data_IF_597202941544
#
_entry.id   IF_597202941544
#
_cell.length_a   1.000
_cell.length_b   1.000
_cell.length_c   1.000
_cell.angle_alpha   90.00
_cell.angle_beta   90.00
_cell.angle_gamma   90.00
#
_symmetry.space_group_name_H-M   'P 1'
#
loop_
_entity.id
_entity.type
_entity.pdbx_description
1 polymer ?
#
# COMPACT_ATOMS: atom_id res chain seq x y z
N UNK A 1 -30.23 42.79 -21.57
CA UNK A 1 -29.26 41.59 -22.14
C UNK A 1 -28.10 41.68 -20.95
N UNK A 2 -27.57 42.84 -20.42
CA UNK A 2 -26.54 42.74 -19.58
C UNK A 2 -26.52 41.65 -18.67
N UNK A 3 -27.41 41.89 -17.80
CA UNK A 3 -27.96 41.16 -16.86
C UNK A 3 -28.06 39.43 -16.84
N UNK A 4 -28.74 39.08 -18.06
CA UNK A 4 -28.47 37.71 -18.96
C UNK A 4 -26.99 37.60 -19.33
N UNK A 5 -26.57 37.96 -19.56
CA UNK A 5 -25.11 38.16 -20.17
C UNK A 5 -24.09 37.73 -18.75
N UNK A 6 -24.20 38.57 -17.57
CA UNK A 6 -23.68 38.33 -16.47
C UNK A 6 -23.88 36.99 -15.92
N UNK A 7 -25.08 36.64 -15.55
CA UNK A 7 -25.75 35.58 -15.27
C UNK A 7 -25.41 34.20 -15.40
N UNK A 8 -25.01 34.45 -16.96
CA UNK A 8 -24.15 33.59 -17.96
C UNK A 8 -23.33 33.22 -17.71
N UNK A 9 -22.24 34.24 -17.47
CA UNK A 9 -20.78 34.30 -17.16
C UNK A 9 -20.77 33.83 -15.67
N UNK A 10 -21.43 33.82 -15.01
CA UNK A 10 -21.25 33.32 -13.39
C UNK A 10 -21.34 32.37 -13.45
N UNK A 11 -22.74 31.62 -14.05
CA UNK A 11 -22.67 30.28 -14.18
C UNK A 11 -21.32 29.38 -14.29
N UNK A 12 -21.24 29.82 -15.88
CA UNK A 12 -19.86 29.12 -16.70
C UNK A 12 -18.77 29.33 -15.63
N UNK A 13 -18.67 30.08 -14.42
CA UNK A 13 -17.23 30.06 -13.62
C UNK A 13 -17.57 28.98 -12.77
N UNK A 14 -18.97 28.79 -12.76
CA UNK A 14 -19.33 27.94 -11.36
C UNK A 14 -18.83 26.81 -12.25
N UNK A 15 -19.12 26.51 -13.32
CA UNK A 15 -18.94 24.80 -13.55
C UNK A 15 -17.69 25.15 -14.19
N UNK A 16 -16.57 25.57 -14.22
CA UNK A 16 -15.39 25.74 -14.91
C UNK A 16 -14.53 25.17 -13.34
N UNK A 17 -15.08 25.98 -12.44
CA UNK A 17 -14.95 25.59 -11.00
C UNK A 17 -15.05 24.39 -10.59
N UNK A 18 -16.01 23.81 -10.65
CA UNK A 18 -16.83 22.52 -10.18
C UNK A 18 -16.24 21.21 -10.89
N UNK A 19 -16.01 21.30 -12.31
CA UNK A 19 -15.04 20.43 -13.31
C UNK A 19 -13.83 20.66 -12.90
N UNK A 20 -12.84 21.85 -12.37
CA UNK A 20 -11.62 21.59 -11.94
C UNK A 20 -11.61 20.59 -10.95
N UNK A 21 -12.03 21.19 -9.49
CA UNK A 21 -12.34 20.39 -8.28
C UNK A 21 -12.21 19.05 -9.07
N UNK A 22 -13.15 18.25 -9.73
CA UNK A 22 -13.80 16.80 -9.99
C UNK A 22 -12.34 16.64 -10.69
N UNK A 23 -11.64 17.20 -11.71
CA UNK A 23 -10.73 16.94 -11.97
C UNK A 23 -9.37 16.80 -10.77
N UNK A 24 -9.13 17.66 -10.22
CA UNK A 24 -8.37 17.83 -9.05
C UNK A 24 -8.25 16.16 -7.89
N UNK A 25 -9.93 16.15 -8.21
CA UNK A 25 -9.61 14.45 -7.12
C UNK A 25 -9.50 13.27 -8.27
N UNK A 26 -10.01 13.53 -9.05
CA UNK A 26 -9.43 12.11 -10.09
C UNK A 26 -8.11 12.22 -10.26
N UNK A 27 -7.46 13.08 -10.60
CA UNK A 27 -6.00 13.31 -10.50
C UNK A 27 -5.04 13.10 -8.93
N UNK A 28 -5.46 13.12 -8.17
CA UNK A 28 -6.00 12.29 -6.38
C UNK A 28 -5.97 11.10 -6.69
N UNK A 29 -6.61 10.59 -7.26
CA UNK A 29 -6.75 9.05 -7.00
C UNK A 29 -5.54 8.61 -7.67
N UNK A 30 -5.65 8.96 -9.20
CA UNK A 30 -4.84 8.07 -10.16
C UNK A 30 -3.39 8.38 -10.02
N UNK A 31 -2.98 9.68 -9.41
CA UNK A 31 -1.84 10.60 -9.11
C UNK A 31 -0.30 9.09 -8.71
N UNK A 32 0.69 9.14 -9.20
CA UNK A 32 1.51 8.21 -9.00
C UNK A 32 2.67 8.81 -8.05
N UNK A 33 2.70 10.08 -8.24
CA UNK A 33 3.57 10.99 -7.24
C UNK A 33 3.61 10.82 -6.03
N UNK A 34 4.46 10.37 -4.87
CA UNK A 34 4.74 9.94 -4.10
C UNK A 34 4.12 11.41 -2.57
N UNK A 35 3.35 11.27 -1.81
CA UNK A 35 2.86 12.35 -0.96
C UNK A 35 3.67 12.30 0.09
N UNK A 36 4.60 13.59 0.48
CA UNK A 36 5.65 14.15 1.38
C UNK A 36 4.96 15.06 2.38
N UNK A 37 4.31 14.52 3.13
CA UNK A 37 4.12 15.22 4.24
C UNK A 37 5.52 15.23 5.43
N UNK A 38 5.74 16.42 5.87
CA UNK A 38 6.46 16.99 6.81
C UNK A 38 5.98 17.34 7.64
N UNK A 39 6.83 17.10 9.57
CA UNK A 39 6.01 17.79 10.29
C UNK A 39 7.21 18.35 11.14
N UNK A 40 7.47 19.23 11.70
CA UNK A 40 8.11 19.75 12.56
C UNK A 40 8.78 18.59 14.01
N UNK A 41 9.72 18.44 13.94
CA UNK A 41 10.54 17.36 15.11
C UNK A 41 11.08 18.24 16.07
N UNK A 42 11.19 18.24 17.20
CA UNK A 42 12.45 18.71 18.05
C UNK A 42 13.02 17.63 18.95
N UNK A 43 14.00 17.40 19.39
CA UNK A 43 14.81 16.72 19.90
C UNK A 43 14.81 16.96 21.50
N UNK A 44 14.57 16.21 22.26
CA UNK A 44 14.01 15.97 24.27
C UNK A 44 15.10 15.14 24.48
N UNK A 45 16.82 15.74 24.91
CA UNK A 45 16.98 14.43 25.65
C UNK A 45 17.34 13.41 24.50
N UNK A 46 17.34 12.22 24.47
CA UNK A 46 17.08 11.49 23.58
C UNK A 46 16.25 10.60 22.73
N UNK A 47 14.85 11.64 22.98
CA UNK A 47 14.02 11.15 22.70
C UNK A 47 13.16 12.65 21.85
N UNK A 48 12.22 12.21 21.17
CA UNK A 48 11.54 13.48 20.01
C UNK A 48 10.29 13.80 20.35
N UNK A 49 10.08 14.94 19.99
CA UNK A 49 9.09 14.93 20.52
C UNK A 49 8.37 15.42 19.07
N UNK A 50 6.92 15.27 18.85
CA UNK A 50 6.26 15.86 17.39
C UNK A 50 4.88 16.16 18.14
N UNK A 51 4.51 16.92 16.49
CA UNK A 51 2.60 17.13 16.76
C UNK A 51 1.97 15.99 16.91
N UNK A 52 1.13 15.97 18.22
CA UNK A 52 -0.10 14.84 18.59
C UNK A 52 -1.25 15.04 17.23
N UNK A 53 -1.37 14.04 16.95
CA UNK A 53 -2.19 13.71 15.80
C UNK A 53 -2.34 11.89 16.07
N UNK A 54 -3.60 11.51 15.63
CA UNK A 54 -3.81 9.80 15.12
C UNK A 54 -2.80 8.97 14.34
N UNK A 55 -2.14 9.56 13.65
CA UNK A 55 -0.70 8.74 13.25
C UNK A 55 0.37 8.62 14.51
N UNK A 56 0.91 10.23 14.74
CA UNK A 56 2.43 10.46 15.86
C UNK A 56 1.73 9.72 17.38
N UNK A 57 0.49 9.36 17.92
CA UNK A 57 -0.16 8.65 19.29
C UNK A 57 -0.24 7.40 18.94
N UNK A 58 -0.54 6.46 17.55
CA UNK A 58 -0.75 5.30 17.18
C UNK A 58 0.67 4.17 17.99
N UNK A 59 0.59 3.32 18.51
CA UNK A 59 1.25 2.60 19.13
C UNK A 59 2.24 2.04 18.46
N UNK A 60 3.36 1.76 18.27
CA UNK A 60 4.24 0.78 17.91
C UNK A 60 5.16 1.23 17.51
N UNK A 61 6.01 1.00 16.18
CA UNK A 61 7.07 1.40 15.65
C UNK A 61 7.45 1.91 14.04
N UNK A 62 7.74 2.85 14.51
CA UNK A 62 7.44 4.07 13.01
C UNK A 62 9.07 4.62 12.31
N UNK A 63 9.29 4.85 11.43
CA UNK A 63 10.55 5.58 10.97
C UNK A 63 10.56 7.15 10.92
N UNK A 64 11.14 6.98 11.64
CA UNK A 64 11.52 8.86 10.80
C UNK A 64 12.11 9.32 9.84
N UNK A 65 11.71 9.98 9.11
CA UNK A 65 12.88 10.06 7.59
C UNK A 65 13.46 11.78 7.75
N UNK A 66 14.80 12.26 8.27
CA UNK A 66 15.40 13.73 7.92
C UNK A 66 16.35 13.74 7.41
N UNK A 67 17.09 14.73 7.19
CA UNK A 67 17.92 15.36 5.80
C UNK A 67 17.49 16.12 5.13
N UNK A 68 18.33 17.24 3.83
CA UNK A 68 18.07 17.42 3.08
C UNK A 68 16.95 17.00 1.83
N UNK A 69 17.25 15.59 1.72
CA UNK A 69 16.49 14.72 1.01
C UNK A 69 15.52 13.95 1.95
N UNK A 70 15.72 13.65 3.35
CA UNK A 70 14.99 12.55 3.66
C UNK A 70 15.90 11.18 3.86
N UNK A 71 17.02 11.32 3.76
CA UNK A 71 18.12 10.21 3.30
C UNK A 71 18.47 9.31 4.98
N UNK A 72 18.33 10.06 6.12
CA UNK A 72 18.43 9.78 7.34
C UNK A 72 17.30 8.70 8.01
N UNK A 73 17.48 7.98 8.37
CA UNK A 73 16.48 7.27 9.26
C UNK A 73 16.32 6.91 10.41
N UNK A 74 15.74 7.52 11.48
CA UNK A 74 15.61 7.37 12.79
C UNK A 74 14.14 6.08 13.06
N UNK A 75 14.22 4.75 14.13
CA UNK A 75 13.58 4.33 14.27
C UNK A 75 12.89 4.68 15.61
N UNK A 76 11.73 4.76 15.75
CA UNK A 76 10.88 5.45 16.87
C UNK A 76 9.78 4.25 17.42
N UNK A 77 9.97 4.49 18.48
CA UNK A 77 9.29 3.57 19.77
C UNK A 77 8.14 3.56 19.96
N UNK A 78 8.06 3.69 21.26
CA UNK A 78 6.98 3.96 22.17
C UNK A 78 6.30 5.56 22.43
N UNK A 79 5.56 6.05 22.90
CA UNK A 79 4.85 6.99 23.69
C UNK A 79 5.48 6.99 25.18
N UNK A 80 6.50 8.09 25.34
CA UNK A 80 7.04 8.20 26.34
C UNK A 80 5.98 9.67 27.33
N UNK A 81 5.40 10.56 26.76
CA UNK A 81 4.05 11.31 27.11
C UNK A 81 3.44 11.44 26.25
N UNK A 82 2.28 12.72 26.60
CA UNK A 82 1.84 13.66 25.51
C UNK A 82 0.71 14.28 26.33
N UNK A 83 0.50 15.70 25.41
CA UNK A 83 -0.04 16.82 26.33
C UNK A 83 -0.93 17.38 25.68
N UNK A 84 -1.63 16.73 25.05
CA UNK A 84 -3.19 17.43 23.89
C UNK A 84 -2.09 17.76 22.99
N UNK A 85 -1.20 18.56 22.66
CA UNK A 85 -0.79 19.35 21.27
C UNK A 85 0.54 18.75 20.62
N UNK A 86 1.27 18.13 21.65
CA UNK A 86 3.04 17.42 21.88
C UNK A 86 3.14 16.00 21.92
N UNK A 87 3.61 15.22 21.10
CA UNK A 87 3.82 13.67 21.95
C UNK A 87 5.12 13.42 21.85
N UNK A 88 5.91 12.95 22.79
CA UNK A 88 7.25 12.73 23.22
C UNK A 88 7.46 11.06 23.05
N UNK A 89 7.74 10.42 21.98
CA UNK A 89 8.60 9.18 21.47
C UNK A 89 10.12 9.14 22.09
N UNK A 90 10.01 7.55 22.58
CA UNK A 90 11.57 6.81 22.33
C UNK A 90 12.19 6.79 20.78
N UNK A 91 13.64 7.57 20.63
CA UNK A 91 14.41 6.88 19.96
C UNK A 91 14.70 5.43 20.14
N UNK A 92 14.92 5.03 19.27
CA UNK A 92 15.50 3.69 19.57
C UNK A 92 17.09 2.78 18.72
N UNK A 93 17.23 3.65 17.19
CA UNK A 93 17.93 3.92 16.32
C UNK A 93 18.27 5.17 15.77
N UNK A 94 19.56 5.29 14.83
CA UNK A 94 19.26 6.47 14.36
C UNK A 94 20.79 6.11 13.53
N UNK A 95 20.59 6.06 11.72
CA UNK A 95 21.49 6.42 11.09
C UNK A 95 22.55 7.94 10.53
N UNK A 96 22.28 8.98 11.72
CA UNK A 96 22.53 9.81 11.24
C UNK A 96 22.42 10.99 13.19
N UNK A 97 23.28 11.52 14.03
CA UNK A 97 22.78 12.50 15.00
C UNK A 97 21.32 12.86 14.24
N UNK A 98 20.39 13.08 15.30
CA UNK A 98 19.51 14.41 15.19
C UNK A 98 19.80 15.47 15.36
N UNK A 99 18.95 16.25 14.83
CA UNK A 99 19.84 17.99 15.07
C UNK A 99 18.97 18.56 16.82
N UNK A 100 19.95 19.33 17.43
CA UNK A 100 19.52 20.05 18.37
C UNK A 100 18.65 21.09 18.12
N UNK A 101 18.40 21.78 16.88
CA UNK A 101 17.22 22.48 16.82
C UNK A 101 16.24 21.57 15.83
N UNK A 102 15.31 22.74 16.04
CA UNK A 102 13.73 22.08 15.56
C UNK A 102 14.11 21.33 13.82
N UNK A 103 13.46 20.69 13.32
CA UNK A 103 14.00 20.08 12.08
C UNK A 103 12.73 19.73 11.41
N UNK A 104 12.73 19.60 9.92
CA UNK A 104 11.70 19.07 9.67
C UNK A 104 11.48 17.53 8.84
N UNK A 105 11.16 16.80 9.40
CA UNK A 105 11.02 15.39 8.94
C UNK A 105 9.82 14.45 8.37
N UNK A 106 9.85 13.09 7.56
CA UNK A 106 8.70 12.79 7.34
C UNK A 106 8.86 11.75 8.47
N UNK A 107 6.94 11.48 8.88
CA UNK A 107 6.41 10.41 9.71
C UNK A 107 6.00 8.86 8.79
N UNK A 108 6.72 7.91 9.09
CA UNK A 108 6.43 7.11 8.08
C UNK A 108 6.27 5.46 9.03
N UNK A 109 5.43 4.56 8.42
CA UNK A 109 5.18 3.20 8.69
C UNK A 109 6.69 2.58 8.57
N UNK A 110 7.82 3.16 7.78
CA UNK A 110 8.96 2.30 7.27
C UNK A 110 9.65 2.21 8.36
N UNK A 111 9.91 0.77 9.26
CA UNK A 111 10.20 0.67 10.32
C UNK A 111 12.01 0.16 9.81
N UNK A 112 12.57 0.39 8.74
CA UNK A 112 14.02 -0.19 8.14
C UNK A 112 14.16 1.28 7.47
N UNK A 113 15.47 1.13 7.05
CA UNK A 113 16.06 2.01 6.34
C UNK A 113 16.42 1.53 4.45
N UNK A 114 16.50 0.46 4.53
CA UNK A 114 16.93 -0.33 3.47
C UNK A 114 16.85 -1.82 3.46
N UNK A 115 17.08 -2.91 2.41
CA UNK A 115 17.00 -4.07 2.12
C UNK A 115 18.02 -4.90 3.48
N UNK A 116 19.23 -4.11 3.21
CA UNK A 116 20.37 -4.67 4.14
C UNK A 116 20.44 -4.89 5.72
N UNK A 117 19.23 -4.23 6.10
CA UNK A 117 18.90 -4.66 7.41
C UNK A 117 17.82 -5.91 7.77
N UNK A 118 17.43 -6.27 6.32
CA UNK A 118 17.18 -7.80 6.74
C UNK A 118 18.26 -8.24 6.62
N UNK A 119 18.83 -8.74 4.93
CA UNK A 119 19.97 -9.31 4.36
C UNK A 119 21.18 -8.34 4.28
N UNK A 120 22.40 -8.72 4.61
CA UNK A 120 23.59 -7.95 4.02
C UNK A 120 23.75 -8.09 2.44
N UNK A 121 23.37 -9.54 2.11
CA UNK A 121 23.72 -10.15 0.63
C UNK A 121 22.49 -10.07 -0.04
N UNK A 122 21.87 -9.30 0.23
CA UNK A 122 20.50 -8.92 -0.67
C UNK A 122 21.26 -8.38 -2.13
N UNK A 123 20.07 -8.87 -3.65
CA UNK A 123 20.96 -8.45 -4.48
C UNK A 123 20.05 -7.43 -5.16
N UNK A 124 20.48 -6.12 -5.62
CA UNK A 124 19.69 -5.20 -6.96
C UNK A 124 19.68 -6.06 -7.91
N UNK A 125 18.48 -6.35 -8.50
CA UNK A 125 18.12 -7.21 -9.86
C UNK A 125 17.25 -6.39 -10.76
N UNK A 126 17.41 -6.30 -12.26
CA UNK A 126 16.22 -5.99 -13.27
C UNK A 126 15.68 -6.89 -13.85
N UNK A 127 14.20 -7.14 -13.63
CA UNK A 127 13.00 -7.60 -14.27
C UNK A 127 12.81 -7.53 -15.63
N UNK A 128 12.99 -7.26 -16.50
CA UNK A 128 12.56 -7.62 -18.17
C UNK A 128 11.08 -7.74 -18.19
N UNK A 129 10.28 -6.25 -18.33
CA UNK A 129 8.98 -6.40 -18.67
C UNK A 129 8.68 -6.43 -20.06
N UNK A 130 7.81 -6.91 -20.31
CA UNK A 130 7.45 -7.76 -21.79
C UNK A 130 7.00 -6.81 -23.28
N UNK A 131 6.81 -5.78 -22.20
CA UNK A 131 6.99 -3.85 -23.07
C UNK A 131 7.98 -3.49 -23.82
N UNK A 132 9.24 -4.29 -23.25
CA UNK A 132 10.89 -3.39 -23.40
C UNK A 132 11.08 -2.42 -22.61
N UNK A 133 10.47 -2.29 -21.29
CA UNK A 133 11.06 -1.59 -19.85
C UNK A 133 11.33 -2.31 -19.25
N UNK A 134 12.13 -2.06 -17.85
CA UNK A 134 12.88 -3.04 -17.16
C UNK A 134 12.02 -1.99 -15.55
N UNK A 135 12.09 -2.79 -14.85
CA UNK A 135 11.46 -2.63 -13.37
C UNK A 135 12.65 -3.36 -12.48
N UNK A 136 13.09 -2.32 -11.58
CA UNK A 136 14.05 -2.52 -10.49
C UNK A 136 13.50 -3.82 -9.73
N UNK A 137 14.15 -4.34 -8.60
CA UNK A 137 13.72 -5.49 -8.16
C UNK A 137 14.73 -5.54 -6.57
N UNK A 138 14.37 -6.13 -5.41
CA UNK A 138 15.85 -6.45 -4.95
C UNK A 138 15.02 -7.84 -4.47
N UNK A 139 16.31 -8.82 -4.87
CA UNK A 139 16.42 -10.06 -4.55
C UNK A 139 17.07 -10.72 -2.48
N UNK A 140 16.07 -11.48 -2.09
CA UNK A 140 16.76 -12.00 -0.75
C UNK A 140 16.79 -13.18 -1.19
N UNK A 141 17.78 -14.27 -1.20
CA UNK A 141 17.64 -15.95 -1.59
C UNK A 141 17.28 -16.57 -0.25
N UNK A 142 16.30 -17.42 -0.44
CA UNK A 142 16.39 -18.48 0.24
C UNK A 142 17.27 -19.50 0.76
N UNK A 143 16.89 -20.05 1.39
CA UNK A 143 17.67 -21.73 2.11
C UNK A 143 17.86 -22.77 0.80
N UNK A 144 16.81 -22.85 -0.02
CA UNK A 144 16.36 -23.85 -1.15
C UNK A 144 16.53 -23.28 -2.60
N UNK A 145 16.94 -23.76 -3.29
CA UNK A 145 17.25 -23.07 -4.78
C UNK A 145 16.26 -23.25 -5.48
N UNK A 146 15.25 -24.64 -5.59
CA UNK A 146 13.98 -24.39 -5.81
C UNK A 146 12.84 -24.67 -5.34
N UNK A 147 13.34 -24.10 -3.95
CA UNK A 147 12.13 -23.88 -2.91
C UNK A 147 11.30 -22.32 -3.41
N UNK A 148 9.96 -22.38 -2.52
CA UNK A 148 8.71 -21.06 -3.04
C UNK A 148 9.49 -19.68 -3.13
N UNK A 149 9.46 -19.54 -4.14
CA UNK A 149 9.62 -18.02 -4.57
C UNK A 149 8.54 -16.84 -3.88
N UNK A 150 8.48 -15.87 -2.76
CA UNK A 150 7.63 -14.24 -2.47
C UNK A 150 7.89 -13.61 -3.06
N UNK A 151 6.76 -12.98 -3.88
CA UNK A 151 6.85 -11.99 -4.50
C UNK A 151 6.05 -10.81 -3.96
N UNK A 152 6.79 -9.66 -3.43
CA UNK A 152 6.08 -8.59 -2.49
C UNK A 152 6.24 -7.26 -3.01
N UNK A 153 4.91 -6.31 -3.17
CA UNK A 153 4.00 -5.69 -4.33
C UNK A 153 4.03 -4.49 -3.18
N UNK A 154 4.62 -3.70 -3.74
CA UNK A 154 3.86 -2.39 -2.62
C UNK A 154 2.70 -1.79 -3.55
N UNK A 155 2.21 -0.57 -2.22
CA UNK A 155 0.58 -0.07 -2.75
C UNK A 155 1.31 0.80 -3.89
N UNK A 156 0.01 2.22 -3.88
CA UNK A 156 0.32 2.75 -4.60
C UNK A 156 0.89 4.48 -3.85
N UNK A 157 2.00 5.09 -4.13
CA UNK A 157 2.71 6.42 -4.21
C UNK A 157 3.92 6.21 -2.80
N UNK A 158 4.19 4.75 -2.53
CA UNK A 158 4.94 4.07 -1.63
C UNK A 158 5.99 3.78 -2.49
N UNK A 159 7.07 3.65 -2.03
CA UNK A 159 8.15 2.69 -2.16
C UNK A 159 8.27 1.14 -1.61
N UNK A 160 9.51 0.56 -2.18
CA UNK A 160 9.60 -0.97 -1.68
C UNK A 160 10.03 -0.95 -0.05
N UNK A 161 10.41 -0.15 0.45
CA UNK A 161 10.54 -0.06 1.92
C UNK A 161 9.52 -0.54 2.82
N UNK A 162 8.03 -0.95 2.95
CA UNK A 162 6.78 -0.84 2.76
C UNK A 162 6.72 -2.62 3.14
N UNK A 163 7.83 -2.91 2.01
CA UNK A 163 7.15 -4.61 2.16
C UNK A 163 8.30 -5.39 2.79
N UNK A 164 9.46 -4.42 3.42
CA UNK A 164 10.61 -5.39 4.36
C UNK A 164 9.95 -6.15 5.29
N UNK A 165 8.82 -5.62 6.10
CA UNK A 165 8.73 -6.44 7.23
C UNK A 165 7.78 -7.40 6.54
N UNK A 166 7.35 -7.98 5.23
CA UNK A 166 6.59 -9.01 5.02
C UNK A 166 8.21 -10.30 4.43
N UNK A 167 8.92 -9.42 4.25
CA UNK A 167 10.12 -9.87 3.59
C UNK A 167 11.05 -10.93 5.07
N UNK A 168 10.88 -9.96 5.58
CA UNK A 168 11.48 -10.32 7.43
C UNK A 168 10.77 -11.92 7.76
N UNK A 169 9.20 -11.54 7.09
CA UNK A 169 8.64 -12.92 7.54
C UNK A 169 8.67 -14.67 6.94
N UNK A 170 9.21 -13.95 5.48
CA UNK A 170 9.69 -14.77 4.56
C UNK A 170 11.18 -15.33 4.81
N UNK A 171 11.75 -14.74 5.09
CA UNK A 171 13.09 -14.87 5.17
C UNK A 171 13.64 -15.61 6.79
N UNK A 172 12.70 -15.37 7.55
CA UNK A 172 12.67 -16.04 8.74
C UNK A 172 12.13 -17.78 8.57
N UNK A 173 11.68 -17.95 7.01
CA UNK A 173 11.27 -19.33 6.70
C UNK A 173 12.11 -19.78 5.81
N UNK A 174 13.42 -19.28 5.34
CA UNK A 174 14.15 -19.46 4.40
C UNK A 174 13.45 -19.30 3.08
N UNK A 175 12.73 -18.59 2.29
CA UNK A 175 12.01 -18.48 1.52
C UNK A 175 12.63 -17.31 0.95
N UNK A 176 12.74 -17.75 -0.67
CA UNK A 176 13.49 -16.80 -1.50
C UNK A 176 12.34 -15.43 -1.51
N UNK A 177 13.03 -14.07 -1.50
CA UNK A 177 11.96 -12.87 -1.93
C UNK A 177 12.24 -11.92 -2.87
N UNK A 178 11.35 -11.68 -3.92
CA UNK A 178 11.52 -10.53 -4.87
C UNK A 178 10.58 -9.35 -4.29
N UNK A 179 11.23 -8.95 -4.31
CA UNK A 179 10.43 -6.82 -3.95
C UNK A 179 10.61 -6.42 -5.13
N UNK A 180 9.31 -6.55 -5.97
CA UNK A 180 9.52 -5.78 -7.51
C UNK A 180 8.94 -4.43 -7.07
N UNK A 181 9.61 -3.35 -8.15
CA UNK A 181 9.32 -2.15 -8.31
C UNK A 181 8.23 -2.07 -9.70
N UNK A 182 6.58 -1.86 -9.45
CA UNK A 182 5.95 -1.69 -10.71
C UNK A 182 5.75 -0.72 -11.46
N UNK A 183 5.36 -0.58 -12.94
CA UNK A 183 5.47 0.90 -13.23
C UNK A 183 4.00 2.03 -12.30
N UNK A 184 4.65 3.47 -12.12
CA UNK A 184 4.32 4.36 -11.30
C UNK A 184 4.57 4.22 -10.40
N UNK A 185 5.45 3.11 -9.59
CA UNK A 185 5.77 3.61 -8.08
C UNK A 185 7.29 3.12 -8.10
N UNK A 186 7.33 3.73 -6.73
CA UNK A 186 9.02 4.34 -6.69
C UNK A 186 10.10 4.73 -7.92
N UNK A 187 10.79 3.81 -7.98
CA UNK A 187 12.30 4.00 -9.11
C UNK A 187 11.81 2.67 -10.27
N UNK A 188 10.29 2.30 -9.91
CA UNK A 188 10.24 1.50 -11.25
C UNK A 188 9.83 2.79 -12.92
N UNK A 189 9.28 1.77 -13.82
CA UNK A 189 8.77 2.55 -14.98
C UNK A 189 7.93 3.52 -14.98
N UNK A 190 8.55 4.83 -15.78
CA UNK A 190 7.40 5.66 -15.20
C UNK A 190 6.14 5.68 -15.96
N UNK A 191 5.18 6.09 -14.95
CA UNK A 191 3.68 6.34 -15.47
C UNK A 191 3.19 7.69 -15.41
N UNK A 192 2.07 8.09 -16.04
CA UNK A 192 1.95 9.45 -16.25
C UNK A 192 0.59 9.20 -15.24
N UNK A 193 0.12 8.10 -14.52
CA UNK A 193 -1.39 8.09 -13.63
C UNK A 193 -0.89 6.47 -13.74
N UNK A 194 -2.03 5.97 -12.55
CA UNK A 194 -2.13 4.49 -12.07
C UNK A 194 -3.31 4.13 -12.70
N UNK A 195 -3.69 3.02 -13.25
CA UNK A 195 -4.70 2.14 -13.60
C UNK A 195 -5.44 1.50 -12.65
N UNK A 196 -4.64 1.94 -11.27
CA UNK A 196 -5.16 1.23 -9.90
C UNK A 196 -5.18 -0.57 -10.09
N UNK A 197 -4.34 -0.73 -10.92
CA UNK A 197 -4.23 -2.53 -10.97
C UNK A 197 -4.70 -3.14 -12.58
N UNK A 198 -5.69 -2.65 -13.15
CA UNK A 198 -6.05 -2.34 -14.29
C UNK A 198 -5.04 -3.09 -15.57
N UNK A 199 -4.03 -2.30 -15.39
CA UNK A 199 -3.31 -2.67 -16.11
C UNK A 199 -1.55 -2.80 -15.86
N UNK A 200 -0.99 -1.99 -14.43
CA UNK A 200 0.41 -2.76 -13.77
C UNK A 200 0.18 -4.37 -13.67
N UNK A 201 -0.89 -4.92 -13.75
CA UNK A 201 -0.64 -6.41 -13.49
C UNK A 201 0.26 -7.12 -14.27
N UNK A 202 0.39 -6.93 -15.29
CA UNK A 202 1.61 -7.29 -16.05
C UNK A 202 2.84 -7.34 -15.60
N UNK A 203 3.26 -6.27 -14.73
CA UNK A 203 4.63 -6.19 -14.93
C UNK A 203 4.61 -6.91 -13.35
N UNK A 204 3.78 -7.36 -12.59
CA UNK A 204 3.79 -8.67 -11.81
C UNK A 204 3.44 -10.21 -12.46
N UNK A 205 3.43 -10.42 -13.40
CA UNK A 205 3.23 -11.32 -14.30
C UNK A 205 4.57 -11.70 -14.80
N UNK A 206 5.19 -10.37 -15.25
CA UNK A 206 6.45 -10.60 -15.62
C UNK A 206 7.47 -10.92 -14.76
N UNK A 207 7.33 -10.32 -13.35
CA UNK A 207 8.22 -10.74 -11.92
C UNK A 207 8.32 -11.88 -12.29
N UNK A 208 6.91 -12.29 -12.13
CA UNK A 208 6.74 -13.86 -11.39
C UNK A 208 7.43 -14.66 -12.39
N UNK A 209 7.56 -14.77 -14.30
CA UNK A 209 8.15 -15.18 -15.27
C UNK A 209 9.70 -14.94 -14.70
N UNK A 210 9.74 -13.92 -14.31
CA UNK A 210 11.43 -13.93 -13.95
C UNK A 210 12.04 -14.72 -12.86
N UNK A 211 10.54 -14.80 -11.73
CA UNK A 211 11.37 -15.90 -10.84
C UNK A 211 11.20 -17.29 -11.23
N UNK A 212 10.26 -17.48 -12.39
CA UNK A 212 9.85 -19.23 -12.53
C UNK A 212 11.29 -19.86 -13.45
N UNK A 213 11.84 -18.53 -14.62
CA UNK A 213 13.15 -18.91 -15.22
C UNK A 213 14.01 -19.23 -14.11
N UNK A 214 14.08 -18.70 -12.86
CA UNK A 214 15.57 -18.79 -11.87
C UNK A 214 15.09 -19.70 -10.69
N UNK A 215 14.25 -21.08 -10.86
CA UNK A 215 14.04 -21.89 -10.85
C UNK A 215 12.84 -21.84 -9.49
N UNK A 216 12.21 -20.75 -9.37
CA UNK A 216 10.78 -20.57 -8.63
C UNK A 216 9.78 -22.13 -8.40
N UNK A 217 10.18 -23.04 -7.69
CA UNK A 217 9.01 -24.25 -7.49
C UNK A 217 7.72 -23.89 -7.79
N UNK A 218 7.47 -23.01 -6.36
CA UNK A 218 6.26 -22.65 -6.30
C UNK A 218 6.60 -20.62 -6.42
N UNK A 219 5.20 -19.93 -6.31
CA UNK A 219 4.73 -18.52 -6.45
C UNK A 219 4.01 -17.73 -5.61
N UNK A 220 4.43 -17.40 -4.57
CA UNK A 220 3.99 -16.86 -3.25
C UNK A 220 3.68 -15.41 -3.50
N UNK A 221 2.44 -14.20 -3.18
CA UNK A 221 2.22 -12.91 -3.51
C UNK A 221 1.73 -12.36 -2.64
N UNK A 222 3.12 -11.44 -1.73
CA UNK A 222 2.56 -10.55 -0.90
C UNK A 222 2.31 -9.07 -1.43
N UNK A 223 0.71 -8.72 -0.85
CA UNK A 223 0.98 -7.69 -1.70
C UNK A 223 0.11 -6.48 -0.99
N UNK A 224 0.16 -5.19 -0.85
CA UNK A 224 -0.18 -4.24 -0.04
C UNK A 224 -0.95 -3.47 -0.71
N UNK A 225 -2.20 -2.76 -0.32
CA UNK A 225 -2.92 -1.92 -1.19
C UNK A 225 -3.68 -1.99 -1.89
N UNK A 226 -3.39 -1.25 -3.04
CA UNK A 226 -2.91 -1.10 -4.28
C UNK A 226 -2.28 -2.51 -4.95
N UNK A 227 -1.08 -2.60 -4.51
CA UNK A 227 -0.54 -3.99 -4.53
C UNK A 227 -1.45 -5.16 -4.96
N UNK A 228 -2.24 -5.10 -4.29
CA UNK A 228 -3.56 -6.22 -3.92
C UNK A 228 -4.22 -6.31 -4.95
N UNK A 229 -4.92 -5.33 -5.97
CA UNK A 229 -5.44 -5.11 -7.19
C UNK A 229 -4.59 -5.39 -8.35
N UNK A 230 -3.20 -5.65 -8.42
CA UNK A 230 -2.37 -5.94 -9.28
C UNK A 230 -2.69 -7.43 -9.02
N UNK A 231 -2.49 -8.46 -8.21
CA UNK A 231 -2.36 -9.52 -8.12
C UNK A 231 -3.83 -10.14 -8.11
N UNK A 232 -4.89 -9.58 -8.17
CA UNK A 232 -6.20 -10.33 -8.31
C UNK A 232 -6.57 -10.17 -9.45
N UNK A 233 -5.78 -8.38 -10.61
CA UNK A 233 -6.38 -8.82 -11.51
C UNK A 233 -5.72 -9.78 -12.68
N UNK A 234 -4.01 -10.26 -12.09
CA UNK A 234 -3.61 -10.74 -12.48
C UNK A 234 -4.14 -12.50 -12.38
N UNK A 235 -4.89 -12.79 -11.43
CA UNK A 235 -5.68 -14.30 -11.00
C UNK A 235 -7.31 -13.72 -11.91
N UNK A 236 -7.52 -12.55 -12.62
CA UNK A 236 -8.80 -12.42 -13.23
C UNK A 236 -7.85 -12.90 -15.04
N UNK A 237 -6.27 -12.98 -15.08
CA UNK A 237 -6.32 -13.60 -16.41
C UNK A 237 -5.29 -14.37 -16.65
N UNK A 238 -4.67 -14.86 -15.26
CA UNK A 238 -4.16 -16.68 -15.32
C UNK A 238 -3.87 -16.88 -14.00
N UNK A 239 -5.50 -17.65 -13.33
CA UNK A 239 -5.79 -17.95 -12.38
C UNK A 239 -4.67 -18.92 -11.39
N UNK A 240 -3.91 -19.99 -12.50
CA UNK A 240 -2.70 -20.37 -11.54
C UNK A 240 -1.13 -19.68 -11.98
N UNK A 241 -0.91 -18.39 -11.54
CA UNK A 241 0.26 -17.84 -12.56
C UNK A 241 0.63 -18.07 -10.49
N UNK A 242 -0.13 -18.01 -9.30
CA UNK A 242 0.17 -17.57 -8.17
C UNK A 242 -0.35 -19.10 -7.13
N UNK A 243 0.32 -19.68 -6.11
CA UNK A 243 0.48 -20.96 -5.48
C UNK A 243 -0.50 -20.24 -3.82
N UNK A 244 -0.13 -18.89 -3.69
CA UNK A 244 -0.68 -18.57 -2.53
C UNK A 244 -0.95 -16.81 -2.45
N UNK A 245 -1.33 -16.56 -2.02
CA UNK A 245 -1.56 -14.95 -1.93
C UNK A 245 -1.80 -14.27 -0.65
N UNK A 246 -1.22 -13.51 -0.27
CA UNK A 246 -1.14 -12.78 1.08
C UNK A 246 -1.46 -11.41 0.71
N UNK A 247 -2.57 -10.75 1.15
CA UNK A 247 -3.28 -9.16 0.98
C UNK A 247 -3.09 -8.55 2.27
N UNK A 248 -2.38 -7.30 2.61
CA UNK A 248 -1.82 -6.87 3.08
C UNK A 248 -2.95 -4.79 2.84
N UNK A 249 -3.97 -4.66 4.22
CA UNK A 249 -4.67 -3.76 3.84
C UNK A 249 -5.64 -2.91 2.15
N UNK A 250 -6.38 -4.37 2.09
CA UNK A 250 -6.19 -4.47 0.21
C UNK A 250 -7.25 -3.99 -0.38
N UNK A 251 -6.95 -2.69 -1.46
CA UNK A 251 -8.01 -2.30 -2.40
C UNK A 251 -8.95 -2.63 -3.30
N UNK A 252 -9.72 -3.60 -2.62
CA UNK A 252 -10.71 -4.68 -2.99
C UNK A 252 -12.04 -4.23 -3.77
N UNK A 253 -12.59 -2.71 -3.64
CA UNK A 253 -13.53 -2.23 -4.28
C UNK A 253 -12.61 -0.66 -4.69
N UNK A 254 -12.58 -0.27 -5.58
CA UNK A 254 -12.17 0.96 -5.80
C UNK A 254 -13.02 2.19 -5.56
N UNK A 255 -14.48 1.80 -6.43
CA UNK A 255 -15.85 2.80 -6.20
C UNK A 255 -16.06 3.00 -4.68
N UNK A 256 -15.90 2.55 -4.11
CA UNK A 256 -16.15 2.26 -2.41
C UNK A 256 -14.65 2.85 -1.53
N UNK A 257 -13.94 2.76 -2.23
CA UNK A 257 -12.60 3.78 -1.70
C UNK A 257 -12.59 4.91 -2.23
N UNK A 258 -13.19 5.51 -3.21
CA UNK A 258 -13.26 7.10 -3.75
C UNK A 258 -14.49 7.19 -2.99
N UNK A 259 -15.58 6.59 -3.07
CA UNK A 259 -16.52 7.49 -1.91
C UNK A 259 -15.83 7.57 -0.45
N UNK A 260 -15.51 6.65 0.13
CA UNK A 260 -14.59 6.88 1.32
C UNK A 260 -13.88 7.99 0.76
N UNK A 261 -12.97 8.10 0.28
CA UNK A 261 -12.12 9.42 0.09
C UNK A 261 -12.57 10.99 -0.25
N UNK A 262 -14.10 10.73 -0.52
CA UNK A 262 -14.44 12.05 -0.58
C UNK A 262 -15.38 12.27 0.43
N UNK A 263 -16.04 11.50 1.29
CA UNK A 263 -16.94 11.62 2.65
C UNK A 263 -16.17 11.96 3.72
N UNK A 264 -14.60 11.48 3.56
CA UNK A 264 -13.27 12.54 4.76
C UNK A 264 -13.37 13.73 4.20
N UNK A 265 -12.93 14.00 2.59
CA UNK A 265 -12.93 14.98 2.33
C UNK A 265 -14.16 16.02 2.70
N UNK A 266 -14.99 15.58 3.55
CA UNK A 266 -16.55 16.54 3.39
C UNK A 266 -17.18 17.07 2.46
N UNK A 267 -17.04 15.85 1.31
CA UNK A 267 -18.08 16.09 0.08
C UNK A 267 -19.22 15.38 -0.27
N UNK A 268 -20.13 15.53 -0.18
CA UNK A 268 -21.64 15.02 -0.88
C UNK A 268 -21.04 13.90 -2.01
N UNK A 269 -21.69 13.06 -1.57
CA UNK A 269 -21.47 11.28 -1.86
C UNK A 269 -21.49 11.45 -3.28
N UNK A 270 -22.66 11.98 -4.20
CA UNK A 270 -23.00 11.90 -5.70
C UNK A 270 -21.12 12.84 -6.57
N UNK A 271 -20.33 13.10 -5.70
CA UNK A 271 -18.47 13.98 -6.03
C UNK A 271 -18.25 12.65 -6.48
N UNK A 272 -18.28 11.90 -5.58
CA UNK A 272 -17.78 10.15 -6.22
C UNK A 272 -18.11 9.58 -6.93
N UNK A 273 -19.23 9.58 -7.23
CA UNK A 273 -20.39 9.16 -8.85
C UNK A 273 -19.60 9.92 -9.81
N UNK A 274 -19.35 10.95 -9.66
CA UNK A 274 -18.53 12.17 -11.49
C UNK A 274 -17.31 12.03 -10.80
N UNK A 275 -16.48 11.74 -10.27
CA UNK A 275 -15.15 11.22 -10.11
C UNK A 275 -15.30 10.30 -10.29
N UNK A 276 -15.49 9.05 -10.60
CA UNK A 276 -15.65 7.69 -10.92
C UNK A 276 -16.03 7.49 -12.33
N UNK A 277 -17.13 8.08 -13.08
CA UNK A 277 -17.89 8.98 -14.75
C UNK A 277 -16.57 8.92 -15.04
N UNK A 278 -16.16 10.18 -14.55
CA UNK A 278 -14.50 10.99 -15.07
C UNK A 278 -13.45 9.69 -15.32
N UNK A 279 -13.59 8.83 -14.46
CA UNK A 279 -12.47 8.37 -14.75
C UNK A 279 -12.36 7.29 -15.16
N UNK A 280 -13.58 6.85 -15.88
CA UNK A 280 -14.46 5.71 -16.55
C UNK A 280 -14.66 6.31 -18.16
N UNK A 281 -15.06 7.43 -18.06
CA UNK A 281 -15.11 7.84 -19.25
C UNK A 281 -13.84 8.12 -20.57
N UNK A 282 -13.99 7.66 -21.78
CA UNK A 282 -13.01 7.91 -22.40
C UNK A 282 -12.41 8.87 -23.02
N UNK A 283 -13.46 10.01 -22.91
CA UNK A 283 -12.69 11.67 -22.82
C UNK A 283 -12.40 12.07 -21.88
N UNK A 284 -13.05 11.94 -20.58
CA UNK A 284 -12.72 12.63 -19.57
C UNK A 284 -11.13 12.04 -18.98
N UNK A 285 -11.43 10.79 -18.86
CA UNK A 285 -9.92 9.93 -18.06
C UNK A 285 -8.51 10.51 -19.01
N UNK A 286 -8.84 11.60 -20.09
CA UNK A 286 -7.79 11.72 -21.42
C UNK A 286 -6.82 12.94 -20.49
N UNK A 287 -8.01 14.04 -19.32
CA UNK A 287 -7.73 14.85 -18.77
C UNK A 287 -6.54 14.51 -17.55
N UNK A 288 -7.18 13.19 -16.85
CA UNK A 288 -5.93 12.39 -15.39
C UNK A 288 -5.04 12.17 -16.33
N UNK A 289 -4.69 12.09 -17.49
CA UNK A 289 -3.29 11.50 -17.85
C UNK A 289 -3.39 9.71 -17.83
N UNK A 290 -4.34 9.35 -17.70
CA UNK A 290 -5.03 7.97 -16.91
C UNK A 290 -4.61 7.36 -19.01
N UNK A 291 -3.36 6.23 -18.91
CA UNK A 291 -3.34 5.37 -20.23
C UNK A 291 -4.90 4.99 -21.01
N UNK A 292 -5.70 4.41 -20.09
CA UNK A 292 -6.96 3.87 -20.54
C UNK A 292 -7.79 4.35 -19.35
N UNK A 293 -9.51 4.42 -20.10
CA UNK A 293 -10.10 4.48 -18.77
C UNK A 293 -10.53 3.27 -17.73
N UNK A 294 -11.04 3.93 -16.74
CA UNK A 294 -10.98 2.77 -15.70
C UNK A 294 -12.17 2.24 -16.01
N UNK A 295 -12.07 0.69 -15.70
CA UNK A 295 -13.44 -0.39 -15.45
C UNK A 295 -13.71 -0.37 -14.09
N UNK A 296 -14.29 0.26 -13.61
CA UNK A 296 -14.88 0.44 -12.21
C UNK A 296 -15.78 -1.07 -11.76
N UNK A 297 -16.26 -1.76 -12.49
CA UNK A 297 -16.92 -3.29 -12.50
C UNK A 297 -15.53 -4.23 -11.99
N UNK A 298 -14.93 -4.23 -13.22
CA UNK A 298 -13.58 -4.61 -13.11
C UNK A 298 -13.14 -4.45 -11.98
N UNK A 299 -12.81 -3.30 -11.56
CA UNK A 299 -11.78 -3.11 -10.35
C UNK A 299 -12.76 -3.25 -9.23
N UNK A 300 -13.65 -4.03 -9.11
CA UNK A 300 -14.48 -4.48 -7.74
C UNK A 300 -14.68 -5.79 -7.98
N UNK A 301 -13.47 -6.64 -7.13
CA UNK A 301 -12.62 -7.93 -6.83
C UNK A 301 -14.15 -8.73 -6.20
N UNK A 302 -14.52 -8.15 -4.92
CA UNK A 302 -15.55 -9.43 -4.50
C UNK A 302 -16.65 -9.11 -5.09
N UNK A 303 -16.90 -9.05 -6.21
CA UNK A 303 -18.19 -9.61 -6.79
C UNK A 303 -17.78 -9.94 -8.51
N UNK A 304 -16.38 -9.83 -8.47
CA UNK A 304 -16.01 -9.88 -10.03
C UNK A 304 -14.80 -10.46 -10.15
N UNK A 305 -14.12 -11.17 -9.29
CA UNK A 305 -13.64 -12.26 -9.79
C UNK A 305 -13.78 -13.91 -8.83
N UNK A 306 -13.33 -14.57 -9.47
CA UNK A 306 -13.66 -15.83 -9.00
C UNK A 306 -12.19 -16.47 -9.12
N UNK A 307 -11.59 -16.81 -7.83
CA UNK A 307 -10.34 -17.57 -7.67
C UNK A 307 -10.39 -18.89 -6.83
N UNK A 308 -9.56 -19.33 -6.68
CA UNK A 308 -9.35 -21.27 -5.85
C UNK A 308 -8.05 -20.88 -5.21
N UNK A 309 -7.45 -20.05 -5.52
CA UNK A 309 -5.76 -19.75 -4.49
C UNK A 309 -6.44 -19.09 -3.05
N UNK A 310 -5.32 -19.99 -2.49
CA UNK A 310 -5.70 -20.00 -1.15
C UNK A 310 -5.04 -18.38 -0.56
N UNK A 311 -5.94 -17.55 0.29
CA UNK A 311 -5.89 -15.99 0.13
C UNK A 311 -6.02 -15.45 1.59
N UNK A 312 -4.83 -15.28 1.96
CA UNK A 312 -4.85 -14.80 3.72
C UNK A 312 -5.02 -13.04 2.98
N UNK A 313 -6.25 -12.92 4.13
CA UNK A 313 -5.89 -11.17 4.05
C UNK A 313 -6.05 -10.07 5.23
N UNK A 314 -4.73 -9.56 5.99
CA UNK A 314 -4.64 -9.10 7.05
C UNK A 314 -4.55 -7.25 7.11
N UNK A 315 -5.90 -7.04 7.62
CA UNK A 315 -6.05 -5.80 7.63
C UNK A 315 -6.84 -4.92 9.11
N UNK A 316 -5.91 -3.60 9.46
CA UNK A 316 -6.64 -2.98 10.86
C UNK A 316 -8.20 -2.51 10.52
N UNK A 317 -8.84 -2.54 11.60
CA UNK A 317 -9.97 -2.35 12.37
C UNK A 317 -9.86 -0.64 12.07
N UNK A 318 -9.21 -0.06 12.31
CA UNK A 318 -8.86 1.20 12.27
C UNK A 318 -9.05 2.08 10.85
N UNK A 319 -8.50 1.17 10.31
CA UNK A 319 -8.34 1.72 8.31
C UNK A 319 -9.20 2.67 8.18
N UNK A 320 -9.03 4.29 8.32
CA UNK A 320 -9.63 5.44 7.58
C UNK A 320 -9.99 5.26 6.10
N UNK A 321 -8.45 5.41 5.35
CA UNK A 321 -8.16 4.85 4.22
C UNK A 321 -9.46 3.91 3.67
N UNK A 322 -9.04 2.35 3.79
CA UNK A 322 -9.55 1.62 2.90
C UNK A 322 -10.20 0.69 4.45
N UNK A 323 -11.62 1.30 4.10
CA UNK A 323 -12.87 1.20 5.82
C UNK A 323 -12.19 -0.79 5.72
N UNK A 324 -11.97 -2.01 6.66
CA UNK A 324 -11.94 -2.83 7.02
C UNK A 324 -13.47 -3.45 6.64
N UNK A 325 -14.19 -3.25 6.44
CA UNK A 325 -15.70 -4.08 5.91
C UNK A 325 -15.54 -4.59 4.13
N UNK A 326 -14.56 -3.71 3.26
CA UNK A 326 -14.39 -4.10 2.21
C UNK A 326 -13.52 -5.56 2.16
N UNK A 327 -12.82 -5.97 3.26
CA UNK A 327 -11.93 -7.14 3.69
C UNK A 327 -12.92 -7.93 4.29
N UNK A 328 -13.56 -7.65 4.83
CA UNK A 328 -15.17 -8.76 5.35
C UNK A 328 -15.83 -9.04 4.09
N UNK A 329 -16.54 -8.07 3.09
CA UNK A 329 -16.96 -8.71 2.08
C UNK A 329 -16.33 -9.36 1.41
N UNK A 330 -14.82 -8.85 0.99
CA UNK A 330 -14.13 -9.44 -0.21
C UNK A 330 -13.90 -11.25 0.44
N UNK A 331 -13.90 -11.21 2.01
CA UNK A 331 -13.72 -12.53 2.84
C UNK A 331 -15.00 -13.00 2.79
N UNK A 332 -16.15 -12.87 2.67
CA UNK A 332 -17.14 -13.41 2.67
C UNK A 332 -17.68 -13.82 1.15
N UNK A 333 -17.43 -13.10 0.49
CA UNK A 333 -17.63 -13.33 -1.03
C UNK A 333 -16.53 -14.77 -1.60
N UNK A 334 -15.49 -14.84 -0.86
CA UNK A 334 -14.59 -16.09 -1.59
C UNK A 334 -14.04 -17.06 -0.52
N UNK A 335 -14.60 -18.51 -0.26
CA UNK A 335 -14.40 -19.48 0.72
C UNK A 335 -12.91 -19.75 0.74
N UNK A 336 -12.10 -19.49 0.29
CA UNK A 336 -10.81 -19.40 -0.19
C UNK A 336 -10.24 -18.64 0.66
N UNK A 337 -10.23 -17.51 1.00
CA UNK A 337 -10.25 -16.19 1.72
C UNK A 337 -10.04 -16.38 3.49
N UNK A 338 -8.90 -16.07 4.00
CA UNK A 338 -9.59 -16.09 5.66
C UNK A 338 -8.87 -14.82 5.79
N UNK A 339 -9.56 -13.93 6.60
CA UNK A 339 -9.77 -12.45 7.46
C UNK A 339 -9.04 -13.04 8.52
N UNK A 340 -7.11 -12.06 9.02
CA UNK A 340 -7.04 -11.61 10.10
C UNK A 340 -6.91 -10.24 10.18
N UNK A 341 -7.70 -9.82 11.40
CA UNK A 341 -8.49 -8.26 11.55
C UNK A 341 -7.10 -8.06 12.49
N UNK A 342 -6.66 -6.83 12.41
CA UNK A 342 -5.80 -6.66 13.62
C UNK A 342 -6.49 -5.40 14.50
N UNK A 343 -5.62 -5.35 15.35
CA UNK A 343 -6.10 -3.61 16.01
C UNK A 343 -5.69 -2.75 15.69
N UNK A 344 -6.29 -2.04 16.25
CA UNK A 344 -6.63 -0.55 15.18
C UNK A 344 -5.18 0.11 14.66
N UNK A 345 -5.02 0.06 13.52
CA UNK A 345 -3.60 0.83 13.06
C UNK A 345 -4.51 1.74 11.31
N UNK A 346 -3.56 3.17 11.52
CA UNK A 346 -3.94 3.50 10.32
C UNK A 346 -3.26 2.77 9.21
N UNK A 347 -4.09 3.24 7.69
CA UNK A 347 -3.63 2.08 6.30
C UNK A 347 -2.49 1.77 6.19
N UNK A 348 -2.43 0.11 5.71
CA UNK A 348 -0.97 -0.59 5.69
C UNK A 348 0.28 -0.41 6.87
N UNK A 349 -0.74 -0.11 8.11
CA UNK A 349 0.33 0.06 9.43
C UNK A 349 0.05 -1.16 10.51
N UNK A 350 -0.45 -2.02 9.69
CA UNK A 350 -0.60 -3.46 10.17
C UNK A 350 0.52 -4.41 11.54
N UNK A 351 1.54 -3.99 10.28
CA UNK A 351 3.11 -4.62 11.04
C UNK A 351 3.85 -3.63 12.01
N UNK A 352 3.00 -2.18 11.90
CA UNK A 352 4.02 -1.35 12.44
C UNK A 352 2.69 -1.25 14.43
N UNK A 353 1.82 -1.60 14.44
CA UNK A 353 1.15 -1.49 15.75
C UNK A 353 0.99 -3.04 16.19
N UNK A 354 1.43 -4.07 15.38
CA UNK A 354 0.92 -4.96 16.09
C UNK A 354 2.36 -6.42 15.63
N UNK A 355 2.92 -6.26 15.48
CA UNK A 355 4.33 -6.67 14.54
C UNK A 355 4.05 -8.29 14.95
N UNK A 356 4.25 -8.60 16.23
CA UNK A 356 3.87 -10.06 16.24
C UNK A 356 3.03 -11.08 15.53
N UNK A 357 1.17 -10.38 16.04
CA UNK A 357 0.56 -10.81 15.36
C UNK A 357 0.92 -10.98 13.67
N UNK A 358 1.16 -9.61 13.13
CA UNK A 358 1.44 -9.47 11.42
C UNK A 358 2.08 -11.15 11.06
N UNK A 359 3.90 -10.81 11.80
CA UNK A 359 4.55 -11.39 11.51
C UNK A 359 3.82 -13.00 11.49
N UNK A 360 3.72 -13.72 12.88
CA UNK A 360 2.90 -14.95 13.12
C UNK A 360 1.98 -15.28 11.96
N UNK A 361 0.62 -14.16 11.83
CA UNK A 361 -0.05 -14.88 11.06
C UNK A 361 0.29 -14.67 9.24
N UNK A 362 1.16 -14.05 9.01
CA UNK A 362 1.89 -14.35 7.62
C UNK A 362 3.49 -15.45 7.25
N UNK A 363 3.54 -15.57 8.47
CA UNK A 363 4.60 -16.74 8.56
C UNK A 363 4.13 -17.79 8.48
N UNK A 364 2.51 -18.26 9.16
CA UNK A 364 2.02 -19.81 9.14
C UNK A 364 1.35 -19.91 7.83
N UNK A 365 0.73 -18.52 7.37
CA UNK A 365 0.02 -18.65 6.25
C UNK A 365 0.99 -18.81 5.07
N UNK A 366 2.39 -18.85 5.12
CA UNK A 366 3.98 -19.03 3.58
C UNK A 366 4.06 -19.96 4.07
N UNK A 367 4.36 -20.92 5.09
CA UNK A 367 4.18 -22.30 5.70
C UNK A 367 3.27 -23.62 5.13
N UNK A 368 2.19 -22.85 5.22
CA UNK A 368 0.61 -23.38 4.76
C UNK A 368 0.10 -24.13 5.97
N UNK A 369 0.53 -23.64 7.08
CA UNK A 369 -0.44 -24.05 8.64
C UNK A 369 -1.41 -23.74 8.79
N UNK A 370 -1.96 -22.83 7.92
CA UNK A 370 -3.32 -22.06 8.42
C UNK A 370 -4.28 -22.92 7.27
N UNK A 371 -4.92 -23.80 7.85
CA UNK A 371 -6.15 -24.20 7.78
C UNK A 371 -6.81 -24.12 8.89
N UNK A 372 -6.50 -25.05 10.15
CA UNK A 372 -7.35 -25.31 10.65
C UNK A 372 -6.89 -24.93 12.39
N UNK A 373 -6.40 -23.29 12.61
CA UNK A 373 -6.09 -22.92 14.21
C UNK A 373 -6.15 -21.60 13.79
N UNK A 374 -6.24 -20.50 13.07
CA UNK A 374 -6.88 -19.75 13.22
C UNK A 374 -8.32 -19.01 13.75
N UNK A 375 -9.22 -20.03 13.69
CA UNK A 375 -10.36 -19.65 14.23
C UNK A 375 -10.24 -19.82 16.15
N UNK A 376 -9.11 -19.89 16.49
CA UNK A 376 -8.94 -20.23 18.30
C UNK A 376 -8.36 -19.34 18.47
N UNK A 377 -7.37 -18.08 17.45
CA UNK A 377 -6.92 -16.74 17.76
C UNK A 377 -8.06 -15.58 17.51
N UNK A 378 -8.93 -15.62 16.94
CA UNK A 378 -10.01 -14.78 16.78
C UNK A 378 -11.18 -14.56 18.06
N UNK A 379 -10.60 -15.61 19.19
CA UNK A 379 -11.71 -15.81 20.71
C UNK A 379 -11.19 -15.14 21.15
N UNK A 380 -10.95 -13.93 21.81
CA UNK A 380 -10.46 -13.06 22.35
C UNK A 380 -11.53 -11.99 22.61
N UNK A 381 -12.74 -12.34 23.14
CA UNK A 381 -13.82 -11.71 23.59
C UNK A 381 -13.19 -10.27 24.57
N UNK A 382 -13.93 -9.40 24.51
CA UNK A 382 -13.99 -8.16 24.94
C UNK A 382 -13.86 -7.38 26.61
#
# INVERSE_FOLDING_TARGET
MKVISTLAAFFLLLLAAAAGVIWLLARRVVGVEPRRKTLTVRRVGDDIELPQNALTLANGLYGLWSGERFEHHALIGSVVSSDGNRVLRRVLSNTAPLSAEPFEAQWTGHTMSGPAEIDPHWEDVTVPLRDGASAQAWLFRGTALDGPWVIHVQGIRTSRLVTLRSVEAAQSLGLTSLVITYRGAGDGPKASASTLGQCEWSDLADAIGYARLRGAGAVYVVAWSMGAGLALELLRHDPGAVDRLALIAPATNWRAIIRQGVKRAGLPDFVASIVTWALGSRVASRLTRAPVPLDFNRLDWSRNLTSSVPTVVIHSRGDEEIPVYLSQQFASSHLNVTLVETAAAPHGWEANVDPKLFRNSLASWLEGSIGGELSSLSGAKP
#
